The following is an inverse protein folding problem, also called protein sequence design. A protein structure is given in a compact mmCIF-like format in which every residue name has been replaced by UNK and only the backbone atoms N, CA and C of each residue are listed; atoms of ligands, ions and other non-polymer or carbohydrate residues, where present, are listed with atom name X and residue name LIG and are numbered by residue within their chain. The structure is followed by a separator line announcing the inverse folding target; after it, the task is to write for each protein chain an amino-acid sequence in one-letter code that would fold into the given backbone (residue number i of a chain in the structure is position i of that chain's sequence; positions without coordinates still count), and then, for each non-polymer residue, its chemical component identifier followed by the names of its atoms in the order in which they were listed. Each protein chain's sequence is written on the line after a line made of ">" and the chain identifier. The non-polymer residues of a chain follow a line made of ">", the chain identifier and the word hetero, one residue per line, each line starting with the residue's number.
data_IF_933189642995
#
_entry.id   IF_933189642995
#
_cell.length_a   1.000
_cell.length_b   1.000
_cell.length_c   1.000
_cell.angle_alpha   90.00
_cell.angle_beta   90.00
_cell.angle_gamma   90.00
#
_symmetry.space_group_name_H-M   'P 1'
#
loop_
_entity.id
_entity.type
_entity.pdbx_description
1 polymer ?
#
# COMPACT_ATOMS: atom_id res chain seq x y z
N UNK A 1 13.31 9.32 17.99
CA UNK A 1 14.50 8.94 17.56
C UNK A 1 14.84 9.24 16.13
N UNK A 2 16.15 8.84 15.20
CA UNK A 2 16.49 9.13 14.40
C UNK A 2 16.01 8.69 13.04
N UNK A 3 15.32 7.30 13.15
CA UNK A 3 14.77 6.72 12.26
C UNK A 3 13.06 7.77 12.01
N UNK A 4 12.68 8.15 12.98
CA UNK A 4 11.22 8.40 12.83
C UNK A 4 10.54 9.06 11.79
N UNK A 5 11.67 10.21 10.77
CA UNK A 5 10.99 10.61 9.50
C UNK A 5 10.99 9.68 8.49
N UNK A 6 11.42 8.56 8.51
CA UNK A 6 11.75 7.50 7.54
C UNK A 6 10.79 6.11 7.85
N UNK A 7 10.19 6.30 9.24
CA UNK A 7 9.69 4.88 9.52
C UNK A 7 7.98 5.23 9.91
N UNK A 8 6.82 4.26 9.75
CA UNK A 8 5.49 4.73 10.12
C UNK A 8 5.64 4.61 11.63
N UNK A 9 6.51 4.21 12.64
CA UNK A 9 6.62 4.37 13.79
C UNK A 9 7.68 3.81 14.24
N UNK A 10 8.93 4.57 15.36
CA UNK A 10 10.07 4.12 15.89
C UNK A 10 9.99 3.97 17.44
N UNK A 11 10.20 2.76 18.36
CA UNK A 11 9.63 2.68 19.35
C UNK A 11 11.32 1.59 19.80
N UNK A 12 11.40 1.86 21.61
CA UNK A 12 12.35 1.19 22.09
C UNK A 12 11.08 -0.01 23.05
N UNK A 13 11.83 -1.17 22.84
CA UNK A 13 11.12 -2.29 24.16
C UNK A 13 12.29 -2.40 25.18
N UNK A 14 11.56 -1.55 26.48
CA UNK A 14 11.94 -1.55 27.30
C UNK A 14 11.57 -2.98 27.98
N UNK A 15 11.42 -3.97 27.85
CA UNK A 15 11.21 -5.13 28.50
C UNK A 15 10.60 -5.86 27.73
N UNK A 16 11.10 -7.15 27.58
CA UNK A 16 10.33 -8.59 27.04
C UNK A 16 8.88 -9.07 26.84
N UNK A 17 7.86 -8.08 27.60
CA UNK A 17 6.88 -7.94 27.92
C UNK A 17 6.04 -7.03 26.48
N UNK A 18 6.73 -5.96 26.15
CA UNK A 18 6.54 -4.72 24.80
C UNK A 18 6.40 -5.54 23.66
N UNK A 19 7.56 -6.76 23.64
CA UNK A 19 7.88 -7.08 22.02
C UNK A 19 6.00 -7.64 21.47
N UNK A 20 5.40 -8.21 22.29
CA UNK A 20 3.85 -9.03 21.37
C UNK A 20 3.31 -7.70 20.86
N UNK A 21 3.12 -6.65 21.39
CA UNK A 21 2.28 -5.64 21.15
C UNK A 21 2.83 -4.76 20.30
N UNK A 22 4.20 -4.36 20.45
CA UNK A 22 4.82 -3.55 18.91
C UNK A 22 4.81 -4.39 17.77
N UNK A 23 4.99 -6.03 17.98
CA UNK A 23 5.15 -6.54 17.05
C UNK A 23 4.25 -6.42 15.82
N UNK A 24 2.84 -6.55 17.13
CA UNK A 24 1.31 -6.82 16.21
C UNK A 24 0.77 -5.34 16.15
N UNK A 25 1.53 -4.23 16.44
CA UNK A 25 1.33 -2.75 15.93
C UNK A 25 1.81 -2.90 14.76
N UNK A 26 3.04 -3.98 14.04
CA UNK A 26 4.12 -3.21 13.45
C UNK A 26 3.38 -4.36 12.13
N UNK A 27 2.70 -5.50 12.39
CA UNK A 27 1.77 -5.99 11.34
C UNK A 27 0.47 -5.30 11.07
N UNK A 28 0.02 -5.51 12.20
CA UNK A 28 -1.36 -3.48 11.88
C UNK A 28 -1.01 -2.57 10.84
N UNK A 29 0.26 -1.82 11.27
CA UNK A 29 0.43 -1.09 10.06
C UNK A 29 0.81 -1.72 8.71
N UNK A 30 1.45 -2.34 8.45
CA UNK A 30 1.99 -3.24 7.46
C UNK A 30 0.74 -3.40 6.49
N UNK A 31 -1.00 -4.08 7.12
CA UNK A 31 -2.11 -4.73 6.80
C UNK A 31 -2.81 -3.27 6.42
N UNK A 32 -3.39 -2.41 7.33
CA UNK A 32 -3.82 -1.47 7.16
C UNK A 32 -3.69 0.13 6.48
N UNK A 33 -2.25 0.42 6.64
CA UNK A 33 -2.37 1.28 5.42
C UNK A 33 -0.86 1.24 4.28
N UNK A 34 -0.54 2.37 3.93
CA UNK A 34 0.00 2.64 3.02
C UNK A 34 1.49 1.74 3.59
N UNK A 35 1.93 0.88 3.15
CA UNK A 35 2.90 0.20 3.69
C UNK A 35 4.54 1.11 3.73
N UNK A 36 4.86 1.00 4.92
CA UNK A 36 6.05 2.02 5.46
C UNK A 36 6.85 1.32 6.20
N UNK A 37 8.09 1.39 6.38
CA UNK A 37 9.13 0.79 7.37
C UNK A 37 8.74 1.32 8.90
N UNK A 38 8.63 0.13 9.57
CA UNK A 38 8.84 0.31 11.19
C UNK A 38 9.93 -0.13 11.48
N UNK A 39 10.26 0.78 13.16
CA UNK A 39 11.86 0.43 13.66
C UNK A 39 11.38 0.17 15.13
N UNK A 40 11.95 -0.83 15.37
CA UNK A 40 11.62 -1.66 17.03
C UNK A 40 13.04 -1.58 17.25
N UNK A 41 13.98 -0.85 18.54
CA UNK A 41 14.82 -1.28 18.99
C UNK A 41 14.83 -1.99 20.44
N UNK A 42 16.08 -2.92 20.03
CA UNK A 42 15.73 -4.03 21.88
C UNK A 42 17.30 -4.23 22.27
N UNK A 43 17.23 -3.59 23.46
CA UNK A 43 18.36 -3.64 24.26
C UNK A 43 18.64 -5.21 24.10
N UNK A 44 19.79 -5.81 24.53
CA UNK A 44 20.50 -7.07 24.48
C UNK A 44 19.76 -7.98 25.61
N UNK A 45 19.81 -7.19 27.04
CA UNK A 45 19.24 -7.69 28.05
C UNK A 45 17.81 -7.84 27.70
N UNK A 46 16.86 -7.24 26.93
CA UNK A 46 15.59 -7.47 26.34
C UNK A 46 15.37 -9.06 26.04
N UNK A 47 16.40 -8.42 24.22
CA UNK A 47 16.14 -9.57 23.39
C UNK A 47 16.61 -11.22 24.29
N UNK A 48 17.56 -11.39 25.64
CA UNK A 48 17.84 -12.87 26.04
C UNK A 48 16.37 -13.20 26.85
N UNK A 49 15.87 -11.95 27.23
CA UNK A 49 15.00 -12.24 28.56
C UNK A 49 13.56 -13.13 27.77
N UNK A 50 13.17 -13.93 28.59
CA UNK A 50 11.88 -14.78 28.28
C UNK A 50 11.06 -13.91 28.28
N UNK A 51 9.70 -14.24 27.30
CA UNK A 51 8.10 -13.18 28.03
C UNK A 51 7.61 -14.58 28.33
N UNK A 52 6.92 -14.45 29.68
CA UNK A 52 6.33 -15.06 30.41
C UNK A 52 5.30 -15.83 29.96
N UNK A 53 4.53 -15.65 28.69
CA UNK A 53 3.19 -15.93 28.63
C UNK A 53 3.52 -16.64 26.61
N UNK A 54 2.62 -17.47 26.50
CA UNK A 54 2.83 -17.71 25.17
C UNK A 54 2.13 -16.63 24.65
N UNK A 55 2.81 -16.13 23.15
CA UNK A 55 2.56 -14.94 22.49
C UNK A 55 1.95 -15.32 20.82
N UNK A 56 2.35 -16.45 20.76
CA UNK A 56 2.57 -17.29 19.24
C UNK A 56 0.79 -16.63 18.25
N UNK A 57 0.10 -16.41 19.31
CA UNK A 57 -1.20 -16.30 18.42
C UNK A 57 -1.45 -14.81 18.62
N UNK A 58 -0.91 -13.56 19.34
CA UNK A 58 -1.26 -12.21 19.44
C UNK A 58 -0.78 -11.85 18.59
N UNK A 59 0.17 -11.41 17.40
CA UNK A 59 -0.04 -11.33 15.94
C UNK A 59 -1.06 -11.97 15.15
N UNK A 60 -2.27 -11.48 15.32
CA UNK A 60 -3.47 -11.36 14.45
C UNK A 60 -3.52 -10.46 13.43
N UNK A 61 -3.69 -10.87 12.09
CA UNK A 61 -3.82 -9.94 10.98
C UNK A 61 -5.24 -9.67 11.34
N UNK A 62 -4.50 -7.85 11.07
CA UNK A 62 -5.73 -6.81 11.44
C UNK A 62 -6.27 -6.73 9.87
N UNK A 63 -7.73 -5.96 9.96
CA UNK A 63 -8.63 -5.89 9.10
C UNK A 63 -7.36 -5.23 7.95
N UNK A 64 -7.19 -5.65 6.56
CA UNK A 64 -6.81 -5.01 5.43
C UNK A 64 -7.41 -3.53 5.54
N UNK A 65 -6.49 -2.56 4.67
CA UNK A 65 -7.26 -1.46 4.05
C UNK A 65 -8.29 -1.43 3.40
N UNK A 66 -9.44 -1.01 4.21
CA UNK A 66 -10.90 -0.49 3.90
C UNK A 66 -11.03 -0.25 2.35
N UNK A 67 -12.07 -0.64 1.61
CA UNK A 67 -12.65 -0.64 0.78
C UNK A 67 -13.46 0.57 0.23
N UNK A 68 -13.21 1.39 -0.92
CA UNK A 68 -14.05 2.72 -0.63
C UNK A 68 -15.71 2.22 -0.36
N UNK A 69 -16.53 3.68 0.01
CA UNK A 69 -17.73 3.51 -0.19
C UNK A 69 -18.63 2.95 -1.21
N UNK A 70 -19.98 2.64 -0.78
CA UNK A 70 -20.67 2.58 -2.59
C UNK A 70 -21.03 3.79 -2.60
N UNK A 71 -20.68 4.63 -2.25
CA UNK A 71 -21.00 5.80 -2.79
C UNK A 71 -20.06 6.51 -3.31
N UNK A 72 -19.15 6.66 -2.78
CA UNK A 72 -17.38 6.86 -3.68
C UNK A 72 -17.43 6.38 -4.80
N UNK A 73 -17.72 5.05 -4.89
CA UNK A 73 -17.93 4.19 -6.12
C UNK A 73 -18.64 5.06 -7.32
N UNK A 74 -20.00 4.89 -6.76
CA UNK A 74 -21.63 5.65 -7.79
C UNK A 74 -20.57 6.88 -7.74
N UNK A 75 -19.76 7.94 -7.14
CA UNK A 75 -19.58 9.09 -7.76
C UNK A 75 -18.65 9.04 -8.66
N UNK A 76 -17.46 7.71 -8.86
CA UNK A 76 -16.19 7.42 -9.26
C UNK A 76 -16.75 7.24 -10.98
N UNK A 77 -18.25 6.45 -11.08
CA UNK A 77 -18.60 5.78 -11.94
C UNK A 77 -19.39 6.92 -12.67
N UNK A 78 -20.01 7.87 -12.24
CA UNK A 78 -20.83 8.62 -12.85
C UNK A 78 -19.88 9.73 -13.06
N UNK A 79 -18.86 10.44 -12.93
CA UNK A 79 -17.75 10.82 -13.43
C UNK A 79 -16.90 9.95 -14.77
N UNK A 80 -17.00 9.31 -14.51
CA UNK A 80 -16.19 8.46 -15.48
C UNK A 80 -16.84 8.51 -17.10
N UNK A 81 -18.75 8.26 -17.02
CA UNK A 81 -19.20 8.05 -18.18
C UNK A 81 -19.58 9.33 -18.41
N UNK A 82 -19.56 10.27 -17.84
CA UNK A 82 -19.42 11.89 -18.21
C UNK A 82 -18.53 12.10 -19.07
N UNK A 83 -17.13 11.75 -18.52
CA UNK A 83 -16.09 12.14 -19.49
C UNK A 83 -15.88 11.91 -20.76
N UNK A 84 -15.36 13.13 -21.75
CA UNK A 84 -15.58 12.80 -23.28
C UNK A 84 -14.22 12.43 -23.61
N UNK A 85 -13.29 12.35 -23.02
CA UNK A 85 -11.60 12.00 -23.43
C UNK A 85 -10.95 11.70 -22.48
N UNK A 86 -11.24 10.23 -21.16
CA UNK A 86 -11.08 9.91 -20.26
C UNK A 86 -9.51 9.64 -20.32
N UNK A 87 -8.19 9.80 -19.01
CA UNK A 87 -7.08 9.19 -18.99
C UNK A 87 -7.03 8.98 -17.94
N UNK A 88 -6.35 7.16 -18.03
CA UNK A 88 -5.53 6.74 -16.70
C UNK A 88 -4.05 7.20 -16.16
N UNK A 89 -3.83 7.73 -15.09
CA UNK A 89 -2.77 7.66 -14.31
C UNK A 89 -2.25 6.61 -13.27
N UNK A 90 -1.90 5.88 -13.29
CA UNK A 90 -1.82 4.48 -12.29
C UNK A 90 -0.19 4.56 -12.02
N UNK A 91 -0.33 4.55 -10.36
CA UNK A 91 1.41 4.78 -9.83
C UNK A 91 1.63 2.66 -9.48
N UNK A 92 2.57 3.01 -8.75
CA UNK A 92 3.12 1.37 -8.34
C UNK A 92 2.17 0.55 -6.92
N UNK A 93 1.21 1.69 -6.62
CA UNK A 93 0.12 1.43 -5.66
C UNK A 93 -1.01 0.07 -6.27
N UNK A 94 -0.64 0.08 -8.02
CA UNK A 94 -1.87 -0.24 -8.43
C UNK A 94 -1.23 -1.71 -8.79
N UNK A 95 0.26 -2.22 -8.86
CA UNK A 95 1.12 -3.20 -9.44
C UNK A 95 -0.32 -4.41 -9.36
N UNK A 96 -0.97 -4.61 -8.03
CA UNK A 96 -1.97 -6.55 -8.04
C UNK A 96 -3.16 -6.17 -8.86
N UNK A 97 -3.17 -4.88 -9.32
CA UNK A 97 -4.61 -4.76 -9.89
C UNK A 97 -4.30 -4.16 -11.36
N UNK A 98 -3.43 -4.87 -12.57
CA UNK A 98 -2.64 -4.97 -13.56
C UNK A 98 -3.80 -4.95 -14.09
N UNK A 99 -4.38 -6.40 -14.38
CA UNK A 99 -5.02 -6.76 -15.16
C UNK A 99 -6.80 -5.98 -15.28
N UNK A 100 -7.35 -5.56 -14.16
CA UNK A 100 -8.15 -4.97 -13.93
C UNK A 100 -8.14 -3.53 -14.43
N UNK A 101 -7.10 -3.15 -14.32
CA UNK A 101 -6.40 -1.68 -15.06
C UNK A 101 -6.73 -1.82 -16.29
N UNK A 102 -6.15 -3.17 -16.98
CA UNK A 102 -5.56 -3.22 -18.45
C UNK A 102 -7.58 -3.22 -19.30
N UNK A 103 -8.38 -4.01 -18.33
CA UNK A 103 -9.71 -4.05 -18.75
C UNK A 103 -10.59 -2.91 -18.86
N UNK A 104 -10.33 -1.87 -17.54
CA UNK A 104 -10.49 -0.39 -17.36
C UNK A 104 -10.50 0.13 -18.95
N UNK A 105 -9.09 0.50 -18.55
CA UNK A 105 -8.09 1.17 -20.22
C UNK A 105 -9.02 0.93 -21.19
N UNK A 106 -9.19 -0.19 -21.89
CA UNK A 106 -9.88 -0.88 -22.76
C UNK A 106 -11.36 -0.74 -22.82
N UNK A 107 -12.46 -0.75 -21.86
CA UNK A 107 -13.43 -0.40 -21.62
C UNK A 107 -13.55 0.99 -22.37
N UNK A 108 -12.86 2.13 -21.39
CA UNK A 108 -13.15 3.72 -21.57
C UNK A 108 -12.43 4.09 -22.45
N UNK A 109 -11.51 2.99 -23.94
CA UNK A 109 -10.56 3.27 -24.78
C UNK A 109 -9.94 4.22 -24.54
N UNK A 110 -9.37 4.60 -22.86
CA UNK A 110 -8.29 5.55 -22.37
C UNK A 110 -7.06 5.00 -22.12
N UNK A 111 -5.94 6.04 -22.62
CA UNK A 111 -4.73 5.69 -22.80
C UNK A 111 -4.53 5.50 -20.96
N UNK A 112 -3.39 4.87 -20.75
CA UNK A 112 -3.03 4.45 -19.39
C UNK A 112 -1.40 4.97 -19.44
N UNK A 113 -1.19 6.07 -18.56
CA UNK A 113 0.22 6.53 -18.41
C UNK A 113 0.47 5.48 -16.79
N UNK A 114 1.44 5.38 -16.72
CA UNK A 114 2.37 4.68 -15.50
C UNK A 114 3.19 5.88 -14.69
N UNK A 115 3.24 5.77 -13.67
CA UNK A 115 4.65 6.40 -12.87
C UNK A 115 5.97 5.47 -13.03
N UNK A 116 6.80 5.88 -12.70
CA UNK A 116 8.29 5.48 -12.97
C UNK A 116 7.71 4.05 -12.02
N UNK A 117 7.49 3.82 -10.76
CA UNK A 117 6.89 2.94 -9.74
C UNK A 117 5.80 1.99 -9.96
N UNK A 118 4.93 2.87 -11.81
CA UNK A 118 4.01 1.77 -11.77
C UNK A 118 4.60 0.96 -13.23
N UNK A 119 5.65 1.05 -13.56
CA UNK A 119 5.73 0.26 -14.45
C UNK A 119 5.62 -1.27 -14.57
N UNK A 120 5.38 -1.82 -16.04
CA UNK A 120 5.18 -3.30 -16.26
C UNK A 120 3.48 -3.56 -15.30
N UNK A 121 2.79 -2.29 -15.67
CA UNK A 121 1.35 -2.28 -15.15
C UNK A 121 0.59 -3.04 -16.44
N UNK A 122 1.68 -2.31 -17.43
CA UNK A 122 1.17 -2.41 -19.15
C UNK A 122 2.17 -3.56 -19.75
N UNK A 123 1.74 -4.72 -20.48
CA UNK A 123 2.79 -4.76 -21.47
C UNK A 123 3.48 -3.47 -22.10
N UNK A 124 4.88 -3.78 -22.57
CA UNK A 124 5.04 -2.26 -23.54
C UNK A 124 4.96 -2.35 -24.84
N UNK A 125 3.52 -3.42 -25.48
CA UNK A 125 3.13 -3.40 -26.72
C UNK A 125 1.37 -3.17 -26.88
N UNK A 126 1.03 -2.84 -25.67
CA UNK A 126 -0.43 -3.03 -25.16
C UNK A 126 -1.13 -1.61 -25.91
N UNK A 127 -2.11 -1.45 -26.72
CA UNK A 127 -1.93 -0.40 -27.42
C UNK A 127 -3.03 0.63 -26.59
N UNK A 128 -3.32 1.00 -25.51
CA UNK A 128 -3.51 1.75 -24.67
C UNK A 128 -2.02 2.36 -23.77
N UNK A 129 -1.02 1.73 -23.85
CA UNK A 129 0.11 1.78 -23.01
C UNK A 129 0.56 3.15 -23.55
N UNK A 130 0.46 4.08 -22.65
CA UNK A 130 0.98 5.62 -23.46
C UNK A 130 2.36 6.09 -22.24
N UNK A 131 2.99 5.10 -21.60
CA UNK A 131 4.37 4.95 -21.11
C UNK A 131 4.33 5.87 -19.89
N UNK A 132 5.68 6.16 -19.43
CA UNK A 132 5.66 6.81 -18.01
C UNK A 132 6.06 8.16 -18.13
N UNK A 133 5.94 8.92 -18.96
CA UNK A 133 6.40 10.88 -19.05
C UNK A 133 4.89 11.11 -19.35
N UNK A 134 4.73 12.21 -18.37
CA UNK A 134 3.13 12.79 -18.71
C UNK A 134 3.58 13.97 -19.11
N UNK A 135 3.94 13.79 -20.44
CA UNK A 135 4.56 15.64 -21.49
C UNK A 135 3.67 16.39 -21.09
N UNK A 136 3.45 17.40 -20.57
CA UNK A 136 2.44 18.28 -20.16
C UNK A 136 3.84 19.40 -21.00
N UNK A 137 3.20 20.23 -22.26
CA UNK A 137 3.37 21.19 -22.50
C UNK A 137 3.01 22.39 -21.63
#
# INVERSE_FOLDING_TARGET
>A
AMTAPITAFSAVALTAEDLPELIARAYAVFDSERPRPVHISVPLNVLSAPVARDWSNDVVRRPGRGTPTATALDEAVARLHGAKRPMIIAGGGALNAAQELAELSTRLAAPLFTSVAGKGLLPPDAPLNAGSSLCVE
#
